data_IF_743098666313
#
_entry.id   IF_743098666313
#
_cell.length_a   1.000
_cell.length_b   1.000
_cell.length_c   1.000
_cell.angle_alpha   90.00
_cell.angle_beta   90.00
_cell.angle_gamma   90.00
#
_symmetry.space_group_name_H-M   'P 1'
#
loop_
_entity.id
_entity.type
_entity.pdbx_description
1 polymer ?
#
# COMPACT_ATOMS: atom_id res chain seq x y z
N UNK A 1 -10.29 -12.02 11.72
CA UNK A 1 -9.76 -13.49 10.97
C UNK A 1 -8.84 -12.96 10.10
N UNK A 2 -7.57 -12.94 10.61
CA UNK A 2 -6.47 -13.36 9.59
C UNK A 2 -6.03 -14.03 8.36
N UNK A 3 -7.16 -14.89 8.72
CA UNK A 3 -6.76 -15.84 7.20
C UNK A 3 -7.50 -15.72 6.67
N UNK A 4 -8.60 -14.46 6.35
CA UNK A 4 -9.20 -13.90 4.90
C UNK A 4 -8.17 -12.79 4.53
N UNK A 5 -7.27 -13.05 4.93
CA UNK A 5 -6.29 -11.44 4.27
C UNK A 5 -6.00 -12.10 2.93
N UNK A 6 -6.23 -11.32 2.03
CA UNK A 6 -4.96 -11.85 0.39
C UNK A 6 -4.10 -10.40 0.00
N UNK A 7 -2.73 -10.79 -0.33
CA UNK A 7 -2.72 -9.74 -1.51
C UNK A 7 -2.87 -10.11 -2.76
N UNK A 8 -3.42 -8.40 -3.13
CA UNK A 8 -3.76 -8.32 -4.11
C UNK A 8 -3.25 -7.43 -5.32
N UNK A 9 -2.00 -6.94 -4.35
CA UNK A 9 -0.85 -6.30 -5.21
C UNK A 9 0.29 -6.29 -4.70
N UNK A 10 1.59 -6.04 -5.00
CA UNK A 10 2.93 -6.06 -4.87
C UNK A 10 3.85 -5.89 -5.83
N UNK A 11 4.09 -4.41 -5.27
CA UNK A 11 4.60 -3.63 -5.93
C UNK A 11 6.34 -3.26 -5.14
N UNK A 12 7.83 -3.19 -6.05
CA UNK A 12 8.88 -2.58 -5.88
C UNK A 12 9.34 -1.58 -6.52
N UNK A 13 9.72 -0.69 -5.99
CA UNK A 13 10.13 0.77 -6.46
C UNK A 13 11.59 1.07 -5.79
N UNK A 14 12.33 1.79 -6.72
CA UNK A 14 13.69 2.41 -6.03
C UNK A 14 13.97 3.32 -5.66
N UNK A 15 14.58 2.73 -4.76
CA UNK A 15 14.69 3.72 -3.58
C UNK A 15 16.27 4.81 -3.44
N UNK A 16 16.25 5.57 -2.62
CA UNK A 16 17.37 6.32 -2.65
C UNK A 16 18.42 5.50 -2.61
N UNK A 17 19.42 5.97 -3.63
CA UNK A 17 20.78 5.46 -3.96
C UNK A 17 22.40 6.01 -3.86
N UNK A 18 22.65 5.94 -2.88
CA UNK A 18 23.87 6.22 -1.87
C UNK A 18 25.52 5.70 -2.25
N UNK A 19 26.12 7.06 -2.69
CA UNK A 19 27.71 6.68 -3.56
C UNK A 19 28.61 6.76 -2.42
N UNK A 20 29.34 5.64 -2.41
CA UNK A 20 30.58 5.52 -1.80
C UNK A 20 31.68 5.24 -2.62
N UNK A 21 32.87 5.75 -2.34
CA UNK A 21 33.81 5.47 -2.59
C UNK A 21 34.79 4.12 -2.06
N UNK A 22 35.15 3.24 -3.55
CA UNK A 22 35.66 2.12 -3.17
C UNK A 22 37.38 2.26 -3.43
N UNK A 23 38.34 2.41 -2.60
CA UNK A 23 39.72 2.65 -2.88
C UNK A 23 40.13 1.74 -3.11
N UNK A 24 41.51 1.86 -4.06
CA UNK A 24 42.13 0.52 -4.77
C UNK A 24 43.91 1.29 -5.01
N UNK A 25 44.45 0.01 -5.26
CA UNK A 25 45.95 0.33 -5.41
C UNK A 25 45.69 1.04 -6.87
N UNK A 26 47.60 1.96 -6.53
CA UNK A 26 47.89 2.93 -7.79
C UNK A 26 47.04 4.15 -7.33
N UNK A 27 46.60 4.79 -6.61
CA UNK A 27 45.64 5.71 -6.65
C UNK A 27 44.36 5.70 -7.54
N UNK A 28 43.79 4.35 -7.48
CA UNK A 28 42.42 4.26 -8.27
C UNK A 28 41.03 3.95 -7.15
N UNK A 29 40.00 4.77 -7.48
CA UNK A 29 38.95 4.32 -7.03
C UNK A 29 37.77 4.42 -7.99
N UNK A 30 36.60 4.12 -7.45
CA UNK A 30 35.46 3.51 -8.18
C UNK A 30 34.19 3.60 -7.17
N UNK A 31 32.82 4.38 -7.74
CA UNK A 31 31.79 4.50 -7.17
C UNK A 31 31.27 2.87 -6.65
N UNK A 32 30.84 2.86 -5.54
CA UNK A 32 29.90 1.70 -5.24
C UNK A 32 28.50 2.47 -4.90
N UNK A 33 27.73 1.96 -5.74
CA UNK A 33 25.99 2.30 -5.62
C UNK A 33 25.76 1.45 -4.55
N UNK A 34 25.16 2.23 -3.17
CA UNK A 34 24.01 1.32 -2.33
C UNK A 34 23.05 1.92 -2.49
N UNK A 35 21.96 1.02 -3.47
CA UNK A 35 20.51 1.25 -3.42
C UNK A 35 20.07 0.69 -2.40
N UNK A 36 18.72 1.47 -1.87
CA UNK A 36 17.64 0.74 -1.33
C UNK A 36 16.33 0.95 -2.17
N UNK A 37 15.36 -0.12 -1.51
CA UNK A 37 14.27 0.16 -2.10
C UNK A 37 13.05 0.00 -1.57
N UNK A 38 11.79 0.34 -1.96
CA UNK A 38 10.28 0.78 -1.66
C UNK A 38 9.65 -0.37 -1.97
N UNK A 39 8.91 -1.10 -0.72
CA UNK A 39 7.89 -2.54 -0.96
C UNK A 39 7.00 -1.87 -0.44
N UNK A 40 5.77 -2.14 -1.52
CA UNK A 40 4.54 -1.60 -1.52
C UNK A 40 3.49 -2.87 -1.64
N UNK A 41 3.12 -3.77 -0.38
CA UNK A 41 1.93 -4.50 -0.31
C UNK A 41 0.44 -4.08 -0.26
N UNK A 42 0.04 -4.48 -1.17
CA UNK A 42 -1.98 -3.88 -1.09
C UNK A 42 -2.26 -5.50 -0.36
N UNK A 43 -3.45 -5.37 0.52
CA UNK A 43 -4.13 -6.60 0.69
C UNK A 43 -5.75 -6.19 0.80
N UNK A 44 -6.55 -7.79 0.41
CA UNK A 44 -8.24 -6.96 0.85
C UNK A 44 -8.89 -7.95 1.42
N UNK A 45 -9.49 -8.09 1.88
CA UNK A 45 -10.61 -9.02 2.57
C UNK A 45 -11.24 -9.61 1.62
N UNK A 46 -11.22 -11.31 1.22
CA UNK A 46 -12.06 -11.57 0.96
C UNK A 46 -13.43 -11.97 1.54
N UNK A 47 -13.80 -11.74 2.54
CA UNK A 47 -15.07 -11.40 2.74
C UNK A 47 -15.84 -10.64 2.62
N UNK A 48 -15.51 -9.28 2.05
CA UNK A 48 -15.90 -8.23 1.19
C UNK A 48 -16.37 -8.34 -0.28
N UNK A 49 -15.50 -9.22 -0.65
CA UNK A 49 -16.63 -9.57 -1.85
C UNK A 49 -17.38 -10.09 -2.14
N UNK A 50 -18.04 -11.61 -1.42
CA UNK A 50 -19.10 -11.53 -1.06
C UNK A 50 -20.18 -11.29 -0.77
N UNK A 51 -19.77 -9.82 -0.08
CA UNK A 51 -21.29 -8.73 0.05
C UNK A 51 -21.27 -8.09 -1.07
N UNK A 52 -20.52 -7.71 -1.81
CA UNK A 52 -20.45 -7.00 -3.01
C UNK A 52 -21.36 -7.86 -3.83
N UNK A 53 -21.30 -8.97 -4.65
CA UNK A 53 -21.86 -10.05 -4.96
C UNK A 53 -23.36 -10.17 -4.50
N UNK A 54 -24.01 -10.55 -3.56
CA UNK A 54 -24.86 -10.81 -2.46
C UNK A 54 -25.73 -9.08 -2.68
N UNK A 55 -25.15 -7.52 -2.64
CA UNK A 55 -25.62 -6.77 -3.21
C UNK A 55 -26.18 -6.37 -4.60
N UNK A 56 -25.69 -6.94 -5.36
CA UNK A 56 -25.91 -6.20 -6.75
C UNK A 56 -26.74 -7.43 -7.48
N UNK A 57 -26.78 -9.03 -6.63
CA UNK A 57 -27.98 -9.58 -6.96
C UNK A 57 -29.47 -9.22 -6.12
N UNK A 58 -29.30 -8.55 -5.18
CA UNK A 58 -30.20 -8.14 -4.19
C UNK A 58 -30.95 -7.28 -4.50
N UNK A 59 -30.59 -6.65 -5.59
CA UNK A 59 -31.62 -5.43 -6.45
C UNK A 59 -30.78 -5.29 -7.80
N UNK A 60 -31.79 -5.37 -8.90
CA UNK A 60 -31.47 -5.85 -10.05
C UNK A 60 -32.40 -4.74 -10.71
N UNK A 61 -31.98 -3.19 -10.05
CA UNK A 61 -33.49 -2.02 -10.99
C UNK A 61 -32.41 -0.74 -9.97
N UNK A 62 -31.48 -0.33 -10.82
CA UNK A 62 -31.16 0.99 -10.13
C UNK A 62 -30.90 2.17 -11.66
N UNK A 63 -31.60 3.50 -10.88
CA UNK A 63 -31.47 4.59 -11.09
C UNK A 63 -29.90 5.03 -10.66
N UNK A 64 -29.23 5.73 -11.20
CA UNK A 64 -27.97 6.35 -10.69
C UNK A 64 -28.22 7.19 -9.92
N UNK A 65 -27.38 6.74 -8.34
CA UNK A 65 -27.57 7.73 -7.52
C UNK A 65 -25.39 7.72 -6.66
N UNK A 66 -25.24 8.70 -7.12
CA UNK A 66 -24.36 8.92 -6.53
C UNK A 66 -23.94 8.99 -4.69
N UNK A 67 -23.73 7.45 -4.59
CA UNK A 67 -23.71 7.54 -3.18
C UNK A 67 -22.36 7.48 -2.89
N UNK A 68 -21.87 8.87 -2.23
CA UNK A 68 -20.54 9.01 -1.35
C UNK A 68 -21.15 8.35 -0.19
N UNK A 69 -20.09 7.15 -0.07
CA UNK A 69 -20.10 6.71 1.19
C UNK A 69 -19.41 7.75 2.24
N UNK A 70 -20.37 7.60 3.30
CA UNK A 70 -19.17 8.43 4.87
C UNK A 70 -17.73 7.77 4.93
N UNK A 71 -17.37 7.88 5.24
CA UNK A 71 -15.79 7.89 5.48
C UNK A 71 -15.86 7.45 6.56
N UNK A 72 -16.16 6.52 7.25
CA UNK A 72 -16.29 5.87 9.13
C UNK A 72 -14.90 6.11 9.40
N UNK A 73 -13.88 6.37 9.21
CA UNK A 73 -12.81 7.10 10.09
C UNK A 73 -12.09 8.53 10.70
N UNK A 74 -13.50 8.82 10.80
CA UNK A 74 -13.22 10.35 11.95
C UNK A 74 -13.75 9.95 12.65
N UNK A 75 -13.29 9.30 13.74
CA UNK A 75 -13.53 9.48 15.20
C UNK A 75 -12.43 9.23 16.61
N UNK A 76 -11.75 10.49 16.65
CA UNK A 76 -11.01 10.78 18.06
C UNK A 76 -9.16 9.88 17.64
N UNK A 77 -8.65 10.48 18.42
CA UNK A 77 -8.00 11.41 19.32
C UNK A 77 -6.86 12.80 19.23
N UNK A 78 -7.17 13.59 19.34
CA UNK A 78 -5.80 14.69 18.85
C UNK A 78 -5.45 13.97 20.23
N UNK A 79 -3.95 13.56 20.68
CA UNK A 79 -3.08 13.87 21.54
C UNK A 79 -2.31 14.88 21.81
N UNK A 80 -2.95 15.85 22.64
CA UNK A 80 -2.26 16.62 22.98
C UNK A 80 -1.84 16.66 24.34
N UNK A 81 -0.67 16.84 24.51
CA UNK A 81 0.51 16.56 25.97
C UNK A 81 1.14 17.70 25.96
N UNK A 82 0.89 18.86 26.59
CA UNK A 82 1.69 19.50 27.53
C UNK A 82 2.89 18.71 27.78
#
# INVERSE_FOLDING_TARGET
NEANLVISKAEVNEGTTAKKLKPRARGRSYAIKRTTCHITIVVKDISLDEYEEIYSLKNPRWKKTTMVYPDVYSSGVVWDKK
#
